data_IF_417611769050
#
_entry.id   IF_417611769050
#
_cell.length_a   1.000
_cell.length_b   1.000
_cell.length_c   1.000
_cell.angle_alpha   90.00
_cell.angle_beta   90.00
_cell.angle_gamma   90.00
#
_symmetry.space_group_name_H-M   'P 1'
#
loop_
_entity.id
_entity.type
_entity.pdbx_description
1 polymer ?
#
# COMPACT_ATOMS: atom_id res chain seq x y z
N UNK A 1 -13.15 -17.00 -14.25
CA UNK A 1 -11.88 -17.19 -14.24
C UNK A 1 -11.72 -15.44 -14.21
N UNK A 2 -10.13 -15.76 -13.43
CA UNK A 2 -9.84 -14.28 -13.32
C UNK A 2 -9.63 -13.07 -14.55
N UNK A 3 -9.76 -13.20 -15.49
CA UNK A 3 -9.56 -12.14 -16.72
C UNK A 3 -11.26 -12.07 -16.94
N UNK A 4 -12.36 -12.93 -16.55
CA UNK A 4 -13.52 -12.36 -16.58
C UNK A 4 -14.22 -11.28 -15.49
N UNK A 5 -13.36 -11.32 -14.16
CA UNK A 5 -13.30 -10.36 -13.02
C UNK A 5 -13.15 -9.16 -13.83
N UNK A 6 -11.53 -9.18 -14.25
CA UNK A 6 -11.34 -8.11 -14.96
C UNK A 6 -11.56 -7.15 -16.00
N UNK A 7 -12.40 -7.91 -17.14
CA UNK A 7 -13.71 -7.99 -18.10
C UNK A 7 -14.65 -7.04 -17.25
N UNK A 8 -15.02 -7.40 -16.88
CA UNK A 8 -16.44 -7.04 -16.43
C UNK A 8 -16.02 -5.94 -15.76
N UNK A 9 -15.26 -5.89 -14.85
CA UNK A 9 -14.82 -4.41 -14.10
C UNK A 9 -14.60 -3.10 -15.32
N UNK A 10 -13.85 -3.61 -16.10
CA UNK A 10 -13.51 -3.01 -17.11
C UNK A 10 -14.42 -2.48 -17.89
N UNK A 11 -15.97 -3.05 -18.49
CA UNK A 11 -16.91 -3.04 -18.89
C UNK A 11 -17.85 -2.36 -17.98
N UNK A 12 -18.01 -2.55 -16.29
CA UNK A 12 -18.76 -1.39 -15.81
C UNK A 12 -18.40 -0.29 -15.76
N UNK A 13 -17.02 -0.48 -15.69
CA UNK A 13 -16.07 1.48 -15.82
C UNK A 13 -16.79 2.30 -17.05
N UNK A 14 -16.55 1.82 -18.02
CA UNK A 14 -17.06 1.88 -19.66
C UNK A 14 -18.29 2.60 -19.54
N UNK A 15 -19.48 1.58 -18.69
CA UNK A 15 -20.62 1.82 -18.53
C UNK A 15 -21.34 2.98 -17.48
N UNK A 16 -19.79 3.61 -17.18
CA UNK A 16 -20.57 4.96 -16.18
C UNK A 16 -20.70 4.27 -14.59
N UNK A 17 -20.02 3.16 -14.46
CA UNK A 17 -19.82 2.95 -13.02
C UNK A 17 -19.02 3.72 -12.29
N UNK A 18 -19.73 4.41 -11.18
CA UNK A 18 -18.69 5.54 -10.53
C UNK A 18 -17.78 4.49 -9.80
N UNK A 19 -16.07 4.99 -9.68
CA UNK A 19 -15.37 4.56 -9.52
C UNK A 19 -14.98 4.85 -7.85
N UNK A 20 -15.62 6.00 -7.57
CA UNK A 20 -15.29 6.88 -6.05
C UNK A 20 -16.22 5.93 -5.49
N UNK A 21 -17.12 4.76 -5.49
CA UNK A 21 -17.67 4.21 -4.13
C UNK A 21 -16.47 3.56 -3.45
N UNK A 22 -17.21 3.77 -2.44
CA UNK A 22 -17.16 2.78 -0.85
C UNK A 22 -17.83 2.03 -0.21
N UNK A 23 -17.51 0.81 -0.41
CA UNK A 23 -18.78 -0.08 -0.10
C UNK A 23 -18.68 -0.66 1.19
N UNK A 24 -19.47 -1.01 2.58
CA UNK A 24 -19.11 -1.98 3.37
C UNK A 24 -20.26 -3.33 3.16
N UNK A 25 -19.29 -4.22 3.66
CA UNK A 25 -20.35 -5.61 3.51
C UNK A 25 -21.08 -5.97 4.88
N UNK A 26 -21.58 -7.28 4.55
CA UNK A 26 -22.33 -7.76 5.53
C UNK A 26 -21.57 -7.91 7.13
N UNK A 27 -20.68 -8.18 6.54
CA UNK A 27 -19.10 -8.34 8.09
C UNK A 27 -18.42 -7.17 8.84
N UNK A 28 -19.11 -5.94 7.59
CA UNK A 28 -18.74 -4.50 8.31
C UNK A 28 -17.12 -4.24 7.52
N UNK A 29 -16.56 -4.54 6.49
CA UNK A 29 -15.60 -4.52 5.96
C UNK A 29 -15.78 -3.26 4.71
N UNK A 30 -14.75 -2.21 4.64
CA UNK A 30 -15.11 -1.10 4.02
C UNK A 30 -14.14 -1.62 2.62
N UNK A 31 -14.27 -1.47 1.73
CA UNK A 31 -14.03 -1.41 0.06
C UNK A 31 -14.10 -0.61 -0.29
N UNK A 32 -13.21 0.01 -1.67
CA UNK A 32 -13.29 0.35 -2.74
C UNK A 32 -12.72 -0.50 -3.79
N UNK A 33 -13.25 0.40 -4.68
CA UNK A 33 -12.73 -0.85 -6.66
C UNK A 33 -10.96 -0.38 -6.42
N UNK A 34 -10.41 0.19 -6.11
CA UNK A 34 -9.14 1.14 -6.31
C UNK A 34 -8.07 0.10 -4.94
N UNK A 35 -8.87 -0.22 -3.90
CA UNK A 35 -8.20 -0.74 -2.94
C UNK A 35 -8.16 -2.41 -3.46
N UNK A 36 -9.21 -3.03 -3.59
CA UNK A 36 -9.16 -4.24 -4.96
C UNK A 36 -8.44 -4.34 -5.54
N UNK A 37 -8.16 -3.75 -6.16
CA UNK A 37 -7.07 -3.66 -7.02
C UNK A 37 -5.90 -3.73 -6.93
N UNK A 38 -5.35 -2.86 -5.50
CA UNK A 38 -3.98 -2.77 -5.11
C UNK A 38 -3.62 -4.11 -4.51
N UNK A 39 -5.34 -4.73 -3.63
CA UNK A 39 -4.74 -6.01 -2.56
C UNK A 39 -4.68 -7.42 -3.97
N UNK A 40 -5.29 -6.61 -4.90
CA UNK A 40 -5.12 -8.11 -6.08
C UNK A 40 -3.68 -8.06 -6.51
N UNK A 41 -2.54 -6.80 -6.58
CA UNK A 41 -1.75 -6.79 -6.67
C UNK A 41 -0.64 -8.08 -6.04
N UNK A 42 -1.22 -7.69 -4.22
CA UNK A 42 -0.36 -7.97 -3.36
C UNK A 42 -0.94 -9.83 -3.49
N UNK A 43 -1.83 -10.14 -4.06
CA UNK A 43 -1.92 -11.44 -4.32
C UNK A 43 -1.88 -12.12 -5.36
N UNK A 44 -0.96 -11.65 -6.41
CA UNK A 44 -0.28 -12.01 -7.64
C UNK A 44 -1.40 -12.00 -8.17
N UNK A 45 -2.67 -11.78 -8.44
CA UNK A 45 -3.99 -11.82 -9.31
C UNK A 45 -3.40 -11.04 -10.84
N UNK A 46 -3.19 -12.01 -11.81
CA UNK A 46 -3.42 -11.05 -13.19
C UNK A 46 -4.13 -9.94 -13.43
N UNK A 47 -4.15 -8.92 -14.30
CA UNK A 47 -4.52 -7.88 -14.05
C UNK A 47 -4.95 -6.99 -13.19
N UNK A 48 -4.44 -7.53 -11.22
CA UNK A 48 -4.63 -5.99 -10.83
C UNK A 48 -4.20 -4.84 -11.20
N UNK A 49 -2.95 -4.75 -11.74
CA UNK A 49 -2.59 -3.40 -11.64
C UNK A 49 -3.07 -2.64 -12.80
N UNK A 50 -3.71 -3.55 -13.98
CA UNK A 50 -4.15 -2.83 -14.89
C UNK A 50 -5.38 -2.25 -14.81
N UNK A 51 -6.55 -3.06 -13.53
CA UNK A 51 -7.43 -2.50 -13.06
C UNK A 51 -7.36 -1.20 -12.35
N UNK A 52 -6.17 -1.31 -11.41
CA UNK A 52 -5.69 -0.10 -10.93
C UNK A 52 -5.65 1.28 -11.26
N UNK A 53 -4.48 1.18 -12.54
CA UNK A 53 -4.18 1.96 -13.58
C UNK A 53 -5.93 2.94 -14.57
N UNK A 54 -6.45 2.14 -14.50
CA UNK A 54 -8.10 2.50 -14.90
C UNK A 54 -8.27 2.94 -14.08
N UNK A 55 -9.00 2.24 -12.87
CA UNK A 55 -9.77 3.25 -11.78
C UNK A 55 -8.72 4.52 -11.09
N UNK A 56 -7.98 4.98 -11.25
CA UNK A 56 -6.87 6.11 -11.15
C UNK A 56 -7.08 6.83 -12.05
N UNK A 57 -7.20 6.48 -13.44
CA UNK A 57 -7.42 7.48 -14.58
C UNK A 57 -9.06 7.72 -14.38
N UNK A 58 -9.91 6.94 -13.96
CA UNK A 58 -11.04 6.99 -13.72
C UNK A 58 -11.05 7.88 -12.34
N UNK A 59 -10.61 8.86 -11.44
CA UNK A 59 -10.34 9.55 -10.24
C UNK A 59 -10.92 8.28 -9.18
N UNK A 60 -10.64 7.06 -9.19
CA UNK A 60 -11.09 6.25 -7.85
C UNK A 60 -10.25 7.25 -6.53
N UNK A 61 -10.96 7.08 -5.42
CA UNK A 61 -10.86 7.38 -4.21
C UNK A 61 -9.29 6.60 -3.55
N UNK A 62 -8.10 7.45 -3.80
CA UNK A 62 -6.70 7.20 -3.58
C UNK A 62 -6.37 7.10 -2.13
N UNK A 63 -6.83 8.12 -1.10
CA UNK A 63 -7.12 7.68 0.32
C UNK A 63 -7.81 6.89 1.27
N UNK A 64 -8.53 6.26 0.77
CA UNK A 64 -9.41 4.90 1.46
C UNK A 64 -8.89 4.13 2.40
N UNK A 65 -9.04 4.32 3.61
CA UNK A 65 -8.23 3.09 4.48
C UNK A 65 -9.48 1.97 4.76
N UNK A 66 -9.44 1.23 3.88
CA UNK A 66 -10.03 -0.37 4.11
C UNK A 66 -9.80 -1.34 5.05
N UNK A 67 -10.62 -1.73 5.95
CA UNK A 67 -10.63 -2.87 7.02
C UNK A 67 -10.44 -4.20 5.98
N UNK A 68 -10.14 -4.95 6.73
CA UNK A 68 -10.05 -6.59 6.06
C UNK A 68 -9.64 -7.57 7.27
N UNK A 69 -10.54 -8.43 7.56
CA UNK A 69 -10.33 -9.75 8.25
C UNK A 69 -9.34 -10.80 8.40
N UNK A 70 -8.68 -10.53 9.37
CA UNK A 70 -7.45 -11.83 9.33
C UNK A 70 -8.27 -12.96 10.48
N UNK A 71 -8.26 -13.92 10.44
CA UNK A 71 -8.16 -14.95 11.47
C UNK A 71 -7.34 -15.47 11.58
N UNK A 72 -6.69 -15.30 12.88
CA UNK A 72 -5.97 -16.25 13.39
C UNK A 72 -5.77 -17.08 14.74
N UNK A 73 -5.12 -18.14 14.04
CA UNK A 73 -5.29 -19.56 14.60
C UNK A 73 -7.08 -20.04 14.95
N UNK A 74 -8.31 -19.46 13.76
CA UNK A 74 -9.30 -19.66 13.70
C UNK A 74 -9.93 -19.44 15.10
N UNK A 75 -9.66 -18.60 16.15
CA UNK A 75 -9.76 -18.05 17.41
C UNK A 75 -9.97 -16.36 17.45
N UNK A 76 -9.04 -15.55 16.79
CA UNK A 76 -9.18 -14.40 17.06
C UNK A 76 -9.52 -14.14 15.65
N UNK A 77 -10.47 -12.86 15.47
CA UNK A 77 -10.68 -12.22 14.16
C UNK A 77 -9.93 -10.73 15.07
N UNK A 78 -8.63 -10.55 13.98
CA UNK A 78 -8.42 -9.17 14.33
C UNK A 78 -8.65 -8.22 12.94
N UNK A 79 -8.85 -6.95 12.68
CA UNK A 79 -9.14 -6.15 11.85
C UNK A 79 -7.63 -5.68 11.45
N UNK A 80 -7.56 -5.79 10.19
CA UNK A 80 -6.12 -5.21 9.65
C UNK A 80 -6.93 -4.09 8.77
N UNK A 81 -5.82 -3.00 8.74
CA UNK A 81 -6.44 -1.96 7.39
C UNK A 81 -5.37 -1.50 6.62
N UNK A 82 -6.08 -0.73 5.64
CA UNK A 82 -4.84 -0.45 4.79
C UNK A 82 -5.70 0.18 3.56
N UNK A 83 -4.59 1.44 3.44
CA UNK A 83 -4.39 2.01 2.14
C UNK A 83 -4.13 1.52 0.61
N UNK A 84 -4.87 1.82 -0.36
CA UNK A 84 -4.37 1.53 -1.89
C UNK A 84 -2.89 1.74 -1.82
N UNK A 85 -2.13 2.83 -0.90
CA UNK A 85 -0.72 3.29 -1.05
C UNK A 85 -0.08 1.72 -0.30
N UNK A 86 -0.27 1.68 0.67
CA UNK A 86 0.26 0.90 1.67
C UNK A 86 -0.16 -0.78 1.04
N UNK A 87 -1.06 -1.11 0.54
CA UNK A 87 -1.18 -2.45 -0.53
C UNK A 87 0.20 -2.56 -1.46
N UNK A 88 0.19 -1.10 -1.92
CA UNK A 88 1.02 -1.35 -2.82
C UNK A 88 2.19 -1.43 -2.51
N UNK A 89 3.18 -0.99 -1.15
CA UNK A 89 4.51 -1.26 -0.34
C UNK A 89 4.26 -2.41 0.39
N UNK A 90 3.31 -2.91 0.45
CA UNK A 90 3.02 -4.48 0.62
C UNK A 90 3.82 -5.25 -0.06
N UNK A 91 2.51 -5.36 -1.50
CA UNK A 91 3.03 -5.62 -2.55
C UNK A 91 4.83 -5.84 -2.71
N UNK A 92 5.64 -4.56 -3.02
CA UNK A 92 6.99 -4.22 -2.88
C UNK A 92 7.83 -5.18 -1.70
N UNK A 93 7.19 -4.95 -0.44
CA UNK A 93 8.05 -5.73 1.10
C UNK A 93 7.65 -7.37 0.73
N UNK A 94 6.54 -7.72 0.00
CA UNK A 94 6.39 -9.59 -0.22
C UNK A 94 7.25 -9.70 -1.71
N UNK A 95 8.31 -8.73 -3.03
CA UNK A 95 8.61 -9.04 -3.93
C UNK A 95 7.68 -9.25 -5.32
N UNK A 96 6.14 -8.70 -5.18
CA UNK A 96 5.24 -8.88 -6.57
C UNK A 96 5.53 -7.88 -7.29
N UNK A 97 5.54 -8.73 -8.64
CA UNK A 97 5.35 -7.33 -9.71
C UNK A 97 4.14 -6.81 -9.75
N UNK A 98 4.75 -5.32 -10.17
CA UNK A 98 3.44 -4.19 -10.11
C UNK A 98 3.33 -3.55 -8.94
N UNK A 99 4.06 -4.27 -8.03
CA UNK A 99 4.18 -3.31 -6.71
C UNK A 99 4.74 -2.04 -6.97
N UNK A 100 5.93 -1.47 -7.41
CA UNK A 100 6.51 -0.75 -7.35
C UNK A 100 5.88 0.56 -8.24
N UNK A 101 5.03 0.20 -9.44
CA UNK A 101 4.60 0.96 -10.42
C UNK A 101 3.28 1.54 -9.55
N UNK A 102 2.80 0.46 -8.99
CA UNK A 102 1.46 0.76 -8.53
C UNK A 102 1.75 2.08 -6.91
N UNK A 103 2.58 1.76 -6.36
CA UNK A 103 3.16 2.53 -5.43
C UNK A 103 3.54 3.89 -6.28
N UNK A 104 4.24 3.76 -7.58
CA UNK A 104 4.68 5.06 -7.83
C UNK A 104 3.53 5.96 -8.30
N UNK A 105 2.65 5.36 -8.80
CA UNK A 105 1.33 5.89 -9.56
C UNK A 105 0.24 6.11 -8.68
N UNK A 106 0.51 6.15 -7.61
CA UNK A 106 -0.55 6.34 -6.53
C UNK A 106 -0.21 7.41 -6.14
N UNK A 107 1.53 7.60 -5.38
CA UNK A 107 2.13 8.84 -5.05
C UNK A 107 1.83 9.95 -5.53
N UNK A 108 1.77 9.49 -7.27
CA UNK A 108 1.77 10.47 -7.97
C UNK A 108 0.46 11.13 -8.04
N UNK A 109 -0.63 10.24 -8.05
CA UNK A 109 -2.17 10.53 -8.15
C UNK A 109 -2.93 11.33 -6.69
N UNK A 110 -1.53 11.81 -5.75
CA UNK A 110 -1.88 12.39 -4.39
C UNK A 110 -2.07 11.45 -3.53
N UNK A 111 -2.21 10.10 -3.10
CA UNK A 111 -2.02 9.34 -2.18
C UNK A 111 -1.49 9.81 -0.91
N UNK A 112 -1.83 10.09 0.17
CA UNK A 112 -1.27 10.42 1.47
C UNK A 112 0.06 9.51 1.79
N UNK A 113 1.47 9.41 1.86
CA UNK A 113 2.26 8.82 2.31
C UNK A 113 2.15 8.65 3.80
N UNK A 114 1.91 9.01 4.23
CA UNK A 114 1.66 9.08 5.96
C UNK A 114 0.68 8.04 6.28
N UNK A 115 -0.12 7.98 5.41
CA UNK A 115 -1.18 6.69 5.62
C UNK A 115 -0.90 5.30 6.00
N UNK A 116 -0.72 4.93 7.34
CA UNK A 116 -0.35 3.92 7.64
C UNK A 116 -1.60 2.47 7.41
N UNK A 117 -1.15 1.42 7.91
CA UNK A 117 -2.13 0.50 7.48
C UNK A 117 -1.77 -0.34 8.98
N UNK A 118 -2.60 -1.44 9.10
CA UNK A 118 -2.15 -2.43 10.53
C UNK A 118 -2.64 -4.23 9.31
N UNK A 119 -1.38 -4.70 9.55
CA UNK A 119 -1.37 -5.95 9.27
C UNK A 119 -2.44 -7.00 9.78
N UNK A 120 -2.39 -8.04 9.41
CA UNK A 120 -3.09 -9.23 9.72
C UNK A 120 -2.57 -9.82 11.30
N UNK A 121 -1.71 -9.54 11.77
CA UNK A 121 -1.13 -9.65 12.91
C UNK A 121 -1.40 -8.88 14.44
N UNK A 122 -1.88 -7.68 13.82
CA UNK A 122 -2.09 -5.83 14.27
C UNK A 122 -0.99 -5.43 14.30
N UNK A 123 0.26 -5.81 13.17
CA UNK A 123 1.41 -5.14 13.38
C UNK A 123 0.81 -3.37 12.49
N UNK A 124 1.24 -2.47 13.31
CA UNK A 124 1.11 -0.88 12.40
C UNK A 124 2.21 -0.84 11.68
N UNK A 125 2.51 -0.43 10.38
CA UNK A 125 3.48 -0.09 9.94
C UNK A 125 3.18 1.55 8.63
N UNK A 126 3.95 2.45 8.78
CA UNK A 126 3.74 3.59 7.71
C UNK A 126 4.18 3.10 6.35
N UNK A 127 3.89 3.74 5.77
CA UNK A 127 4.65 3.21 4.28
C UNK A 127 6.20 3.50 4.12
N UNK A 128 6.52 4.40 4.67
CA UNK A 128 8.10 4.39 5.07
C UNK A 128 8.39 3.45 5.53
N UNK A 129 7.96 2.99 6.57
CA UNK A 129 8.66 1.70 7.27
C UNK A 129 8.63 0.32 6.49
N UNK A 130 7.70 0.05 5.52
CA UNK A 130 7.43 -0.79 4.29
C UNK A 130 8.15 -0.63 3.58
N UNK A 131 8.60 0.43 2.76
CA UNK A 131 9.79 0.62 1.59
C UNK A 131 11.17 0.33 2.91
N UNK A 132 11.20 0.82 3.50
CA UNK A 132 12.83 0.37 4.53
C UNK A 132 12.76 -0.57 4.80
N UNK A 133 11.49 -1.53 4.83
CA UNK A 133 11.99 -3.41 5.28
C UNK A 133 12.07 -3.66 4.00
N UNK A 134 11.92 -3.51 2.99
CA UNK A 134 11.43 -3.51 1.82
C UNK A 134 13.22 -3.17 0.73
N UNK A 135 13.60 -2.56 1.08
CA UNK A 135 15.11 -2.36 1.14
C UNK A 135 15.76 -3.21 1.41
N UNK A 136 15.94 -3.49 2.94
CA UNK A 136 16.88 -4.12 3.63
C UNK A 136 16.51 -5.58 3.90
N UNK A 137 15.17 -6.28 3.24
CA UNK A 137 14.89 -7.51 2.67
C UNK A 137 15.80 -7.75 1.00
N UNK A 138 16.37 -6.70 0.13
CA UNK A 138 16.83 -6.92 -1.15
C UNK A 138 15.48 -6.57 -1.83
N UNK A 139 14.57 -6.11 -1.77
CA UNK A 139 13.31 -6.03 -2.79
C UNK A 139 13.46 -5.11 -3.12
N UNK A 140 13.80 -5.42 -4.61
CA UNK A 140 13.68 -4.39 -5.94
C UNK A 140 12.81 -3.33 -5.93
N UNK A 141 13.41 -1.67 -6.03
CA UNK A 141 12.37 -0.90 -5.82
C UNK A 141 12.02 -0.45 -3.67
N UNK A 142 12.78 -0.98 -3.18
CA UNK A 142 12.38 -0.50 -1.97
C UNK A 142 12.98 0.57 -1.64
N UNK A 143 14.60 0.46 -1.80
CA UNK A 143 15.49 1.93 -1.79
C UNK A 143 14.68 3.02 -2.28
N UNK A 144 14.35 2.72 -3.72
CA UNK A 144 13.61 4.09 -4.55
C UNK A 144 12.18 4.49 -4.12
N UNK A 145 11.63 3.25 -3.55
CA UNK A 145 10.51 4.07 -2.83
C UNK A 145 10.11 4.68 -1.66
N UNK A 146 11.30 4.45 -1.04
CA UNK A 146 11.56 5.18 0.36
C UNK A 146 12.34 6.20 0.08
N UNK A 147 13.14 6.79 -0.57
CA UNK A 147 13.84 7.94 -1.35
C UNK A 147 12.08 9.10 -1.80
N UNK A 148 11.36 7.93 -2.68
CA UNK A 148 10.18 8.90 -3.20
C UNK A 148 9.20 9.42 -2.13
N UNK A 149 8.83 8.67 -1.00
CA UNK A 149 8.16 8.60 -0.27
C UNK A 149 8.97 9.97 0.84
N UNK A 150 10.13 9.80 1.32
CA UNK A 150 10.56 10.94 1.99
C UNK A 150 10.43 12.07 1.10
N UNK A 151 10.87 12.31 -0.12
CA UNK A 151 10.95 13.78 -1.08
C UNK A 151 9.14 14.30 -1.10
N UNK A 152 8.34 13.55 -0.68
CA UNK A 152 6.98 13.50 -1.03
C UNK A 152 6.57 14.17 0.96
N UNK A 153 7.30 14.12 1.48
CA UNK A 153 6.94 14.64 3.18
C UNK A 153 6.42 13.39 3.75
N UNK A 154 7.17 11.88 3.85
CA UNK A 154 6.72 10.85 4.60
C UNK A 154 7.45 11.09 6.36
N UNK A 155 6.82 10.85 6.80
CA UNK A 155 7.28 11.36 8.51
C UNK A 155 7.91 10.39 8.78
N UNK A 156 9.83 10.97 8.74
CA UNK A 156 10.75 9.63 8.93
C UNK A 156 10.88 9.53 10.68
N UNK A 157 9.62 9.88 11.40
CA UNK A 157 9.40 9.17 12.84
C UNK A 157 7.54 8.27 13.45
N UNK A 158 7.03 8.28 11.93
CA UNK A 158 5.79 7.75 12.56
C UNK A 158 5.85 6.67 13.25
N UNK A 159 5.47 6.24 14.16
CA UNK A 159 5.86 5.42 14.96
C UNK A 159 4.73 3.95 15.23
N UNK A 160 5.59 3.12 13.85
CA UNK A 160 4.62 2.02 13.87
C UNK A 160 5.04 0.55 15.06
N UNK A 161 3.97 0.03 15.59
CA UNK A 161 4.67 -0.98 16.76
C UNK A 161 5.48 -1.61 16.64
N UNK A 162 6.31 -1.84 14.55
CA UNK A 162 7.11 -2.64 14.24
C UNK A 162 8.69 -1.50 14.49
N UNK A 163 9.58 -1.93 15.33
CA UNK A 163 10.44 -1.17 14.87
C UNK A 163 11.08 -1.32 13.81
N UNK A 164 11.42 0.36 13.30
CA UNK A 164 12.12 -0.11 11.59
C UNK A 164 13.59 -0.51 12.16
N UNK A 165 14.37 -1.29 11.44
CA UNK A 165 15.48 -2.10 11.31
C UNK A 165 16.22 -1.19 10.78
N UNK A 166 16.52 -0.12 12.15
CA UNK A 166 17.75 0.86 12.10
C UNK A 166 18.75 0.05 12.04
N UNK A 167 19.58 -0.39 11.40
CA UNK A 167 20.67 -1.58 10.91
C UNK A 167 21.32 -1.81 12.70
N UNK A 168 21.92 -2.40 13.13
CA UNK A 168 22.10 -3.35 14.38
C UNK A 168 22.52 -1.31 15.28
N UNK A 169 22.17 -0.84 15.52
CA UNK A 169 22.36 0.71 15.70
C UNK A 169 21.16 1.02 16.33
N UNK A 170 20.44 0.70 18.38
CA UNK A 170 19.33 0.99 18.53
C UNK A 170 19.11 2.25 18.49
N UNK A 171 19.71 3.42 18.18
CA UNK A 171 19.40 4.43 18.52
C UNK A 171 19.79 5.56 17.11
N UNK A 172 20.14 4.64 15.92
CA UNK A 172 20.43 5.81 14.45
C UNK A 172 18.61 5.55 14.02
N UNK A 173 18.39 7.19 13.85
CA UNK A 173 16.70 7.54 13.34
C UNK A 173 16.93 7.23 12.22
N UNK A 174 16.22 7.49 10.87
CA UNK A 174 15.73 7.03 10.24
C UNK A 174 15.97 8.08 8.98
N UNK A 175 16.52 9.46 9.90
CA UNK A 175 16.80 10.49 9.47
C UNK A 175 18.22 10.58 9.07
N UNK A 176 18.93 9.66 9.62
CA UNK A 176 20.50 9.64 9.48
C UNK A 176 21.01 8.77 8.45
N UNK A 177 19.92 8.22 7.66
CA UNK A 177 20.47 7.46 5.97
C UNK A 177 19.82 8.45 5.04
N UNK A 178 18.69 9.00 5.41
CA UNK A 178 17.58 9.36 4.28
C UNK A 178 18.41 11.37 4.25
N UNK A 179 18.95 11.80 5.40
CA UNK A 179 19.93 12.78 5.34
C UNK A 179 21.21 12.64 4.45
N UNK A 180 21.51 11.79 4.58
CA UNK A 180 22.87 11.06 4.12
C UNK A 180 22.72 11.55 2.82
N UNK A 181 21.48 11.05 2.07
CA UNK A 181 21.53 11.51 0.07
C UNK A 181 21.12 12.20 -0.32
N UNK A 182 20.73 13.66 0.66
CA UNK A 182 20.23 15.15 0.55
C UNK A 182 20.33 16.39 1.43
N UNK A 183 21.57 17.09 1.28
CA UNK A 183 22.14 17.88 1.90
C UNK A 183 21.68 19.43 0.86
N UNK A 184 21.12 20.47 1.46
CA UNK A 184 20.90 20.79 3.33
C UNK A 184 19.52 21.92 2.98
N UNK A 185 19.23 22.24 4.33
CA UNK A 185 18.23 23.45 4.85
C UNK A 185 17.14 24.13 3.66
#
# INVERSE_FOLDING_TARGET
GMEGGLELAKLLLMKGADPRIVRTDADGVESSPLGWAARAVVDGRAGGLELAKLLLEKRALVNVVETHKVNIDDKYEVDGEGTPLWWALHAVQCGREGGLELAKLLVEQGADVNLGGKDGEGNESSPLVLAAWADIDGKTGGQELAELLVERGAELNAAGHMPMPLYGDKNLRATDRFRATGSPL
#
